data_IF_083456037782
#
_entry.id   IF_083456037782
#
_cell.length_a   1.000
_cell.length_b   1.000
_cell.length_c   1.000
_cell.angle_alpha   90.00
_cell.angle_beta   90.00
_cell.angle_gamma   90.00
#
_symmetry.space_group_name_H-M   'P 1'
#
loop_
_entity.id
_entity.type
_entity.pdbx_description
1 polymer ?
#
# COMPACT_ATOMS: atom_id res chain seq x y z
N UNK A 1 28.22 -15.06 15.15
CA UNK A 1 29.46 -15.36 15.51
C UNK A 1 30.03 -13.98 16.09
N UNK A 2 29.86 -14.27 17.41
CA UNK A 2 30.02 -13.14 18.47
C UNK A 2 31.34 -13.05 18.97
N UNK A 3 32.37 -12.23 18.68
CA UNK A 3 33.99 -11.67 18.80
C UNK A 3 33.84 -12.22 20.58
N UNK A 4 33.77 -13.09 20.97
CA UNK A 4 34.33 -12.52 22.49
C UNK A 4 35.53 -12.21 22.66
N UNK A 5 35.46 -10.98 23.19
CA UNK A 5 36.98 -10.35 23.90
C UNK A 5 36.29 -10.65 25.23
N UNK A 6 37.64 -11.20 25.89
CA UNK A 6 37.49 -11.01 27.06
C UNK A 6 37.24 -9.66 28.00
N UNK A 7 36.08 -9.96 28.65
CA UNK A 7 35.58 -8.77 29.60
C UNK A 7 34.52 -7.74 29.06
N UNK A 8 33.61 -8.45 28.12
CA UNK A 8 32.26 -7.51 27.06
C UNK A 8 31.38 -8.23 27.90
N UNK A 9 30.33 -8.04 27.84
CA UNK A 9 29.11 -9.03 27.78
C UNK A 9 28.19 -7.99 27.18
N UNK A 10 27.51 -8.85 26.50
CA UNK A 10 26.01 -7.68 25.43
C UNK A 10 25.01 -8.69 25.48
N UNK A 11 24.16 -7.98 25.79
CA UNK A 11 22.51 -8.49 25.55
C UNK A 11 21.38 -7.65 25.35
N UNK A 12 20.33 -7.96 24.98
CA UNK A 12 19.23 -7.30 24.66
C UNK A 12 18.04 -7.30 25.88
N UNK A 13 17.64 -5.82 26.03
CA UNK A 13 17.00 -5.66 27.14
C UNK A 13 15.46 -4.91 26.58
N UNK A 14 14.50 -5.68 26.59
CA UNK A 14 13.37 -4.68 26.56
C UNK A 14 12.32 -4.38 27.43
N UNK A 15 12.44 -2.67 27.29
CA UNK A 15 11.89 -2.28 28.38
C UNK A 15 10.46 -1.32 27.76
N UNK A 16 9.25 -2.07 28.39
CA UNK A 16 8.04 -1.48 27.92
C UNK A 16 8.08 -1.74 26.27
N UNK A 17 7.98 -0.16 25.27
CA UNK A 17 7.82 -0.26 23.76
C UNK A 17 9.22 -0.38 23.45
N UNK A 18 10.42 -0.03 24.59
CA UNK A 18 11.63 0.44 23.61
C UNK A 18 12.45 -1.32 23.89
N UNK A 19 14.12 -1.35 22.37
CA UNK A 19 14.51 -2.14 22.52
C UNK A 19 15.75 -1.80 22.75
N UNK A 20 16.30 -2.30 24.05
CA UNK A 20 17.50 -1.59 24.11
C UNK A 20 18.97 -2.66 24.05
N UNK A 21 19.70 -2.48 23.44
CA UNK A 21 20.96 -3.13 23.77
C UNK A 21 22.23 -2.71 24.72
N UNK A 22 22.51 -3.72 25.59
CA UNK A 22 23.41 -3.38 26.62
C UNK A 22 24.46 -4.39 26.33
N UNK A 23 25.70 -2.91 26.28
CA UNK A 23 26.86 -3.53 27.05
C UNK A 23 27.66 -3.41 27.66
N UNK A 24 28.27 -3.87 27.95
CA UNK A 24 28.68 -4.04 29.42
C UNK A 24 30.35 -4.30 29.78
N UNK A 25 31.26 -3.39 30.02
CA UNK A 25 32.80 -3.59 30.35
C UNK A 25 33.09 -3.76 31.88
N UNK A 26 33.75 -3.98 32.22
CA UNK A 26 34.61 -3.87 33.50
C UNK A 26 35.74 -2.66 33.11
N UNK A 27 35.89 -2.15 34.44
CA UNK A 27 36.57 -0.49 34.54
C UNK A 27 37.41 -0.80 35.49
N UNK A 28 38.95 -1.11 35.20
CA UNK A 28 39.81 -1.00 36.23
C UNK A 28 40.67 0.16 36.83
N UNK A 29 40.51 0.45 38.05
CA UNK A 29 41.40 1.89 38.37
C UNK A 29 42.25 1.68 39.10
N UNK A 30 42.98 0.14 38.98
CA UNK A 30 44.33 -0.02 39.75
C UNK A 30 43.68 -0.30 41.22
N UNK A 31 42.64 0.22 41.45
CA UNK A 31 42.26 -0.52 43.19
C UNK A 31 40.76 -0.60 43.77
N UNK A 32 39.92 0.33 42.39
CA UNK A 32 38.45 -0.14 42.52
C UNK A 32 38.18 -1.03 41.15
N UNK A 33 37.64 -1.52 41.33
CA UNK A 33 36.59 -2.74 40.38
C UNK A 33 34.73 -1.88 39.57
N UNK A 34 35.21 -1.10 38.56
CA UNK A 34 34.00 -0.88 38.05
C UNK A 34 33.23 -1.68 36.87
N UNK A 35 32.27 -1.04 36.85
CA UNK A 35 31.37 -1.43 35.12
C UNK A 35 31.00 -0.21 34.80
N UNK A 36 31.36 -0.53 33.02
CA UNK A 36 30.78 0.70 32.16
C UNK A 36 29.65 0.28 31.94
N UNK A 37 28.23 0.43 31.76
CA UNK A 37 27.19 0.15 30.92
C UNK A 37 26.62 1.45 29.96
N UNK A 38 26.84 0.78 28.59
CA UNK A 38 26.42 1.48 27.22
C UNK A 38 24.88 0.76 26.89
N UNK A 39 24.03 1.41 26.58
CA UNK A 39 22.53 1.58 26.12
C UNK A 39 22.54 2.15 25.25
N UNK A 40 21.63 1.46 24.07
CA UNK A 40 21.60 1.93 22.56
C UNK A 40 20.43 1.45 22.35
N UNK A 41 19.39 2.22 22.25
CA UNK A 41 17.80 2.48 21.31
C UNK A 41 18.01 1.95 20.35
N UNK A 42 17.59 0.46 20.09
CA UNK A 42 17.48 0.16 18.87
C UNK A 42 16.23 -0.13 18.26
N UNK A 43 15.42 -0.01 18.82
CA UNK A 43 13.84 0.26 18.72
C UNK A 43 13.59 -0.12 17.41
N UNK A 44 13.50 1.18 16.70
CA UNK A 44 13.75 1.93 15.35
C UNK A 44 14.05 0.70 14.34
N UNK A 45 15.35 0.44 14.68
CA UNK A 45 16.17 -0.82 13.70
C UNK A 45 15.89 -1.72 14.12
N UNK A 46 15.04 -2.23 14.61
CA UNK A 46 14.91 -3.46 15.18
C UNK A 46 13.28 -3.99 14.18
N UNK A 47 13.09 -2.60 14.41
CA UNK A 47 11.45 -2.54 13.60
C UNK A 47 11.42 -2.67 12.52
N UNK A 48 12.38 -2.10 12.09
CA UNK A 48 12.83 -1.98 10.40
C UNK A 48 13.43 -3.49 9.80
N UNK A 49 13.98 -3.50 10.55
CA UNK A 49 14.57 -4.81 10.44
C UNK A 49 13.35 -6.11 10.40
N UNK A 50 12.11 -6.13 11.39
CA UNK A 50 11.41 -6.83 11.15
C UNK A 50 10.27 -6.86 9.72
N UNK A 51 9.81 -5.36 9.96
CA UNK A 51 9.33 -4.72 8.68
C UNK A 51 9.82 -5.91 7.72
N UNK A 52 11.28 -5.64 7.26
CA UNK A 52 11.56 -5.68 6.08
C UNK A 52 11.86 -7.49 5.84
N UNK A 53 11.71 -8.46 6.88
CA UNK A 53 12.04 -10.09 6.69
C UNK A 53 10.40 -10.46 6.49
N UNK A 54 9.08 -9.56 6.97
CA UNK A 54 7.95 -9.76 7.15
C UNK A 54 7.46 -9.67 5.04
N UNK A 55 8.14 -8.27 5.00
CA UNK A 55 7.72 -8.27 3.74
C UNK A 55 8.47 -9.05 2.30
N UNK A 56 9.60 -9.35 3.03
CA UNK A 56 10.20 -10.70 1.82
C UNK A 56 9.34 -11.74 1.80
N UNK A 57 8.55 -12.28 3.10
CA UNK A 57 8.27 -13.74 3.56
C UNK A 57 6.73 -12.99 2.81
N UNK A 58 5.84 -11.64 2.79
CA UNK A 58 4.87 -11.60 2.35
C UNK A 58 5.11 -11.44 0.94
N UNK A 59 6.20 -11.17 0.24
CA UNK A 59 6.40 -11.22 -1.55
C UNK A 59 6.75 -12.75 -2.26
N UNK A 60 7.16 -13.62 -0.95
CA UNK A 60 7.34 -14.63 -1.12
C UNK A 60 6.06 -15.26 -1.68
N UNK A 61 5.30 -15.27 -0.69
CA UNK A 61 3.86 -15.90 -0.06
C UNK A 61 3.08 -15.55 -1.16
N UNK A 62 2.48 -14.45 -1.49
CA UNK A 62 2.00 -13.21 -2.67
C UNK A 62 2.72 -14.13 -4.19
N UNK A 63 3.84 -13.94 -4.42
CA UNK A 63 4.16 -14.81 -5.63
C UNK A 63 3.90 -16.39 -5.62
N UNK A 64 4.20 -16.91 -4.64
CA UNK A 64 4.14 -18.98 -5.06
C UNK A 64 2.66 -19.22 -5.02
N UNK A 65 1.65 -18.36 -4.65
CA UNK A 65 0.00 -18.63 -5.08
C UNK A 65 -0.13 -19.19 -6.23
N UNK A 66 0.13 -17.63 -6.61
CA UNK A 66 -0.82 -17.37 -8.40
C UNK A 66 0.35 -18.83 -9.10
N UNK A 67 1.74 -18.86 -8.86
CA UNK A 67 2.85 -19.64 -9.50
C UNK A 67 2.16 -21.11 -9.65
N UNK A 68 1.85 -21.55 -8.72
CA UNK A 68 1.18 -22.61 -8.20
C UNK A 68 -0.43 -23.14 -9.20
N UNK A 69 -1.17 -22.17 -8.92
CA UNK A 69 -2.42 -22.29 -9.88
C UNK A 69 -1.61 -22.40 -11.43
N UNK A 70 -0.98 -21.35 -11.76
CA UNK A 70 -0.74 -21.19 -13.17
C UNK A 70 -0.36 -22.97 -13.73
N UNK A 71 0.92 -22.93 -12.62
CA UNK A 71 1.69 -24.43 -13.07
C UNK A 71 0.42 -25.97 -12.76
N UNK A 72 -0.64 -26.07 -11.95
CA UNK A 72 -1.24 -26.95 -12.37
C UNK A 72 -2.21 -27.13 -13.25
N UNK A 73 -2.75 -25.65 -13.53
CA UNK A 73 -3.81 -25.71 -14.45
C UNK A 73 -2.86 -26.43 -15.69
N UNK A 74 -1.66 -25.31 -15.85
CA UNK A 74 -1.17 -25.97 -17.54
C UNK A 74 -0.84 -27.56 -17.50
N UNK A 75 -0.12 -27.76 -15.93
CA UNK A 75 -0.03 -29.54 -15.92
C UNK A 75 -1.00 -30.45 -15.94
N UNK A 76 -2.17 -29.94 -15.81
CA UNK A 76 -3.76 -30.79 -16.14
C UNK A 76 -4.02 -30.30 -17.58
N UNK A 77 -3.74 -29.18 -17.92
CA UNK A 77 -4.01 -29.34 -19.62
C UNK A 77 -3.09 -30.17 -20.72
N UNK A 78 -1.77 -30.15 -20.13
CA UNK A 78 -0.84 -30.92 -20.70
C UNK A 78 -1.08 -32.82 -20.61
N UNK A 79 -1.63 -32.82 -19.50
CA UNK A 79 -1.75 -34.44 -19.21
C UNK A 79 -2.86 -35.20 -19.88
N UNK A 80 -4.07 -34.50 -19.90
CA UNK A 80 -5.08 -34.72 -20.37
C UNK A 80 -5.54 -34.40 -21.54
N UNK A 81 -5.68 -34.98 -22.62
CA UNK A 81 -5.93 -34.59 -24.54
C UNK A 81 -7.41 -34.75 -24.55
N UNK A 82 -8.43 -35.03 -23.21
CA UNK A 82 -9.86 -35.23 -23.54
C UNK A 82 -10.23 -34.62 -22.98
N UNK A 83 -9.68 -33.09 -22.77
CA UNK A 83 -10.36 -31.77 -21.90
C UNK A 83 -11.53 -31.56 -22.57
N UNK A 84 -13.17 -31.24 -22.44
CA UNK A 84 -13.76 -30.22 -23.38
C UNK A 84 -13.42 -29.06 -23.60
N UNK A 85 -13.20 -28.57 -24.73
CA UNK A 85 -12.87 -27.09 -24.86
C UNK A 85 -13.36 -25.89 -23.85
N UNK A 86 -14.33 -25.85 -24.00
CA UNK A 86 -15.03 -24.70 -22.66
C UNK A 86 -14.17 -25.07 -21.69
N UNK A 87 -13.55 -25.93 -20.75
CA UNK A 87 -12.78 -26.44 -19.40
C UNK A 87 -10.97 -26.03 -19.47
N UNK A 88 -11.04 -26.38 -21.11
CA UNK A 88 -9.61 -26.07 -21.45
C UNK A 88 -9.56 -23.95 -21.63
N UNK A 89 -10.59 -23.96 -22.36
CA UNK A 89 -10.75 -22.17 -22.28
C UNK A 89 -10.86 -21.61 -20.74
N UNK A 90 -11.34 -22.17 -20.14
CA UNK A 90 -11.54 -21.56 -18.68
C UNK A 90 -10.05 -21.73 -17.76
N UNK A 91 -9.62 -23.14 -17.72
CA UNK A 91 -8.35 -23.20 -17.03
C UNK A 91 -7.10 -21.99 -17.61
N UNK A 92 -6.94 -21.87 -19.51
CA UNK A 92 -6.59 -20.54 -19.70
C UNK A 92 -6.92 -19.77 -19.22
N UNK A 93 -7.87 -18.99 -18.47
CA UNK A 93 -8.10 -17.75 -18.58
C UNK A 93 -7.91 -17.54 -17.38
N UNK A 94 -7.77 -18.78 -16.62
CA UNK A 94 -7.20 -18.96 -14.55
C UNK A 94 -5.94 -18.63 -14.85
N UNK A 95 -5.16 -19.22 -15.62
CA UNK A 95 -3.77 -18.90 -16.19
C UNK A 95 -2.86 -17.49 -16.51
N UNK A 96 -4.22 -16.70 -17.56
CA UNK A 96 -3.84 -15.41 -17.67
C UNK A 96 -4.47 -14.53 -16.67
N UNK A 97 -5.13 -14.71 -15.98
CA UNK A 97 -5.81 -13.48 -14.76
C UNK A 97 -4.73 -13.90 -13.53
N UNK A 98 -3.89 -15.15 -13.04
CA UNK A 98 -3.27 -15.18 -12.23
C UNK A 98 -1.77 -14.85 -12.90
N UNK A 99 -1.10 -14.69 -14.30
CA UNK A 99 0.37 -14.28 -14.86
C UNK A 99 -0.52 -12.41 -14.36
N UNK A 100 -1.31 -11.85 -14.92
CA UNK A 100 -1.71 -11.05 -14.78
C UNK A 100 -1.80 -10.01 -13.37
N UNK A 101 -2.06 -10.85 -12.46
CA UNK A 101 -1.70 -10.94 -11.02
C UNK A 101 -0.71 -10.40 -10.74
N UNK A 102 0.37 -11.62 -10.76
CA UNK A 102 1.84 -11.62 -11.24
C UNK A 102 2.11 -10.32 -11.61
N UNK A 103 2.28 -9.88 -12.54
CA UNK A 103 2.65 -8.58 -13.26
C UNK A 103 2.02 -7.20 -12.64
N UNK A 104 1.21 -7.38 -11.87
CA UNK A 104 0.60 -6.21 -11.33
C UNK A 104 1.23 -6.46 -9.47
N UNK A 105 1.46 -7.23 -8.89
CA UNK A 105 2.65 -7.59 -7.77
C UNK A 105 3.87 -6.99 -7.82
N UNK A 106 4.73 -7.44 -9.37
CA UNK A 106 6.19 -7.07 -9.66
C UNK A 106 5.85 -5.61 -10.07
N UNK A 107 5.26 -4.94 -10.14
CA UNK A 107 5.03 -3.57 -10.83
C UNK A 107 4.41 -2.54 -9.66
N UNK A 108 3.95 -2.99 -8.59
CA UNK A 108 3.71 -2.42 -7.00
C UNK A 108 4.87 -2.32 -6.12
N UNK A 109 5.65 -3.95 -6.25
CA UNK A 109 7.04 -3.98 -5.60
C UNK A 109 8.06 -2.85 -6.20
N UNK A 110 8.49 -2.88 -7.49
CA UNK A 110 9.03 -1.89 -8.39
C UNK A 110 8.65 -0.10 -7.85
N UNK A 111 7.62 -0.25 -7.84
CA UNK A 111 6.76 1.14 -7.29
C UNK A 111 7.61 1.67 -6.29
N UNK A 112 7.03 0.74 -4.85
CA UNK A 112 7.66 0.58 -3.50
C UNK A 112 9.14 0.59 -3.43
N UNK A 113 9.91 0.26 -3.89
CA UNK A 113 11.27 0.05 -3.91
C UNK A 113 11.75 1.61 -4.76
N UNK A 114 11.19 1.84 -5.55
CA UNK A 114 11.52 3.44 -5.99
C UNK A 114 10.91 4.74 -5.20
N UNK A 115 10.01 3.93 -4.70
CA UNK A 115 9.90 5.17 -3.34
C UNK A 115 10.91 5.07 -1.72
N UNK A 116 10.80 4.03 -1.41
CA UNK A 116 11.58 3.76 -0.31
C UNK A 116 13.17 3.96 -0.59
N UNK A 117 13.60 3.98 -2.07
CA UNK A 117 14.79 4.44 -2.00
C UNK A 117 15.16 5.80 -2.17
N UNK A 118 14.48 6.98 -2.21
CA UNK A 118 14.45 8.18 -2.58
C UNK A 118 14.90 8.54 -3.97
N UNK A 119 15.23 7.50 -4.96
CA UNK A 119 14.95 7.70 -6.10
C UNK A 119 14.20 7.99 -7.10
N UNK A 120 13.03 8.38 -6.68
CA UNK A 120 11.68 8.30 -6.94
C UNK A 120 11.75 9.79 -7.43
N UNK A 121 12.68 10.39 -8.84
CA UNK A 121 12.26 11.90 -8.87
C UNK A 121 10.75 11.86 -9.01
N UNK A 122 10.18 12.61 -8.58
CA UNK A 122 9.09 13.25 -8.65
C UNK A 122 9.20 14.13 -9.50
N UNK A 123 8.11 13.87 -10.27
CA UNK A 123 8.20 15.23 -11.21
C UNK A 123 7.04 16.11 -10.64
N UNK A 124 7.24 17.33 -10.08
CA UNK A 124 6.72 18.31 -9.69
C UNK A 124 6.54 19.07 -10.96
N UNK A 125 4.88 18.77 -11.06
CA UNK A 125 4.79 19.98 -12.23
C UNK A 125 3.09 20.94 -11.96
N UNK A 126 2.96 22.08 -12.59
CA UNK A 126 1.20 22.57 -12.34
C UNK A 126 0.40 22.08 -13.06
N UNK A 127 -0.75 21.39 -13.07
CA UNK A 127 -1.78 20.47 -13.40
C UNK A 127 -3.06 20.80 -13.16
N UNK A 128 -4.05 21.04 -14.00
CA UNK A 128 -5.43 20.83 -13.56
C UNK A 128 -6.07 19.48 -12.74
N UNK A 129 -6.54 19.82 -11.69
CA UNK A 129 -6.72 18.54 -10.89
C UNK A 129 -7.85 17.95 -11.58
N UNK A 130 -9.14 18.70 -11.91
CA UNK A 130 -9.86 18.12 -12.36
C UNK A 130 -9.56 16.93 -13.50
N UNK A 131 -8.75 17.29 -14.33
CA UNK A 131 -8.27 16.85 -15.60
C UNK A 131 -7.78 15.25 -15.21
N UNK A 132 -6.95 15.36 -13.95
CA UNK A 132 -6.53 14.04 -13.48
C UNK A 132 -7.70 13.38 -13.12
N UNK A 133 -8.34 13.86 -12.20
CA UNK A 133 -9.51 13.00 -11.70
C UNK A 133 -10.69 12.51 -13.01
N UNK A 134 -11.12 13.08 -13.71
CA UNK A 134 -11.70 12.82 -14.95
C UNK A 134 -10.78 11.69 -15.47
N UNK A 135 -9.53 11.53 -15.89
CA UNK A 135 -8.61 10.77 -16.65
C UNK A 135 -9.00 9.33 -15.84
N UNK A 136 -8.81 9.22 -14.52
CA UNK A 136 -9.24 8.46 -13.41
C UNK A 136 -10.61 7.94 -13.95
N UNK A 137 -11.16 8.58 -13.33
CA UNK A 137 -13.03 8.12 -13.55
C UNK A 137 -13.45 7.57 -15.34
N UNK A 138 -12.62 8.17 -15.99
CA UNK A 138 -13.13 7.61 -17.22
C UNK A 138 -12.65 6.30 -17.50
N UNK A 139 -11.31 6.16 -16.97
CA UNK A 139 -10.60 4.14 -17.27
C UNK A 139 -11.20 3.71 -16.49
N UNK A 140 -11.62 4.32 -15.09
CA UNK A 140 -12.57 2.96 -14.17
C UNK A 140 -14.02 2.53 -14.32
N UNK A 141 -14.57 3.73 -15.70
CA UNK A 141 -16.05 3.14 -16.16
C UNK A 141 -16.47 2.14 -16.76
N UNK A 142 -15.53 1.75 -17.22
CA UNK A 142 -16.63 0.14 -17.79
C UNK A 142 -15.74 -0.95 -17.23
N UNK A 143 -15.49 -0.56 -16.20
CA UNK A 143 -14.99 -1.83 -15.02
C UNK A 143 -16.17 -1.53 -13.66
N UNK A 144 -16.91 -0.44 -13.29
CA UNK A 144 -17.79 0.19 -12.64
C UNK A 144 -19.49 -0.70 -13.23
N UNK A 145 -19.17 -0.40 -14.47
CA UNK A 145 -20.27 -0.70 -15.68
C UNK A 145 -20.35 -2.15 -15.63
N UNK A 146 -19.56 -3.10 -15.56
CA UNK A 146 -19.29 -4.71 -15.60
C UNK A 146 -20.27 -5.51 -14.20
N UNK A 147 -20.20 -4.55 -13.03
CA UNK A 147 -20.57 -4.87 -11.79
C UNK A 147 -21.89 -4.29 -11.65
N UNK A 148 -22.33 -3.02 -12.49
CA UNK A 148 -23.46 -2.55 -12.31
C UNK A 148 -23.55 -1.51 -11.12
N UNK A 149 -22.44 -0.42 -11.39
CA UNK A 149 -21.95 0.48 -9.72
C UNK A 149 -22.39 1.70 -10.77
N UNK A 150 -22.85 2.80 -9.82
CA UNK A 150 -23.46 3.98 -10.48
C UNK A 150 -22.14 4.89 -10.05
N UNK A 151 -21.15 5.39 -10.80
CA UNK A 151 -19.96 5.71 -10.61
C UNK A 151 -20.54 7.27 -10.39
N UNK A 152 -20.60 8.60 -9.18
CA UNK A 152 -20.76 9.38 -9.13
C UNK A 152 -19.61 10.40 -9.09
N UNK A 153 -19.76 11.98 -9.97
CA UNK A 153 -18.56 12.86 -9.76
C UNK A 153 -19.40 14.04 -9.59
N UNK A 154 -18.87 14.14 -8.30
CA UNK A 154 -19.37 15.97 -7.44
C UNK A 154 -18.11 16.62 -7.20
N UNK A 155 -17.67 17.35 -8.03
CA UNK A 155 -16.72 18.40 -7.67
C UNK A 155 -17.14 19.59 -7.06
N UNK A 156 -16.73 20.39 -6.40
CA UNK A 156 -17.13 21.45 -5.96
C UNK A 156 -16.48 22.85 -6.62
N UNK A 157 -16.64 23.82 -6.27
CA UNK A 157 -16.25 25.25 -7.10
C UNK A 157 -15.03 25.08 -8.01
N UNK A 158 -14.71 25.78 -8.81
CA UNK A 158 -13.45 25.02 -9.47
C UNK A 158 -11.77 24.88 -8.63
N UNK A 159 -11.99 23.35 -9.57
CA UNK A 159 -10.94 23.10 -9.16
C UNK A 159 -9.43 23.67 -9.60
N UNK A 160 -8.45 23.67 -8.63
CA UNK A 160 -7.09 24.82 -8.75
C UNK A 160 -6.07 23.34 -9.60
N UNK A 161 -5.44 23.82 -10.27
CA UNK A 161 -4.19 23.67 -10.26
C UNK A 161 -3.13 23.83 -9.37
N UNK A 162 -2.51 22.50 -9.26
CA UNK A 162 -1.82 22.05 -7.92
C UNK A 162 -0.91 21.47 -8.34
N UNK A 163 0.74 21.47 -7.76
CA UNK A 163 1.99 21.43 -7.60
C UNK A 163 2.10 19.80 -7.66
N UNK A 164 1.92 18.93 -8.35
CA UNK A 164 2.40 17.32 -7.65
C UNK A 164 3.16 16.93 -9.43
N UNK A 165 3.13 15.22 -9.27
CA UNK A 165 3.51 14.38 -9.91
C UNK A 165 2.28 13.83 -10.68
N UNK A 166 1.52 14.67 -11.73
CA UNK A 166 0.30 14.10 -12.22
C UNK A 166 -0.25 12.79 -11.83
N UNK A 167 1.11 11.79 -12.60
CA UNK A 167 0.93 10.44 -13.14
C UNK A 167 0.44 9.64 -11.59
N UNK A 168 1.84 9.79 -10.83
CA UNK A 168 1.41 9.34 -9.42
C UNK A 168 0.08 9.69 -8.93
N UNK A 169 -0.14 10.90 -8.74
CA UNK A 169 -1.78 11.35 -8.04
C UNK A 169 -2.78 10.42 -8.66
N UNK A 170 -2.95 10.14 -10.26
CA UNK A 170 -3.94 9.34 -10.41
C UNK A 170 -3.69 7.97 -10.18
N UNK A 171 -2.26 7.51 -10.11
CA UNK A 171 -2.33 6.36 -9.47
C UNK A 171 -2.52 6.37 -7.99
N UNK A 172 -2.87 7.54 -7.30
CA UNK A 172 -3.33 7.55 -5.91
C UNK A 172 -4.96 7.49 -6.06
N UNK A 173 -5.49 7.94 -6.80
CA UNK A 173 -6.84 8.14 -6.92
C UNK A 173 -7.60 7.13 -7.46
N UNK A 174 -6.60 5.96 -8.28
CA UNK A 174 -7.06 4.77 -9.11
C UNK A 174 -6.79 3.45 -8.35
N UNK A 175 -5.99 3.66 -7.20
CA UNK A 175 -5.90 2.70 -6.35
C UNK A 175 -6.60 2.80 -5.31
N UNK A 176 -7.35 3.93 -5.32
CA UNK A 176 -8.93 4.02 -3.69
C UNK A 176 -9.93 4.11 -4.58
N UNK A 177 -10.11 3.95 -6.04
CA UNK A 177 -11.57 3.66 -6.74
C UNK A 177 -11.39 2.07 -7.12
N UNK A 178 -10.51 2.05 -7.41
CA UNK A 178 -10.28 0.43 -7.87
C UNK A 178 -11.15 -0.32 -6.51
N UNK A 179 -10.43 0.09 -5.17
CA UNK A 179 -10.97 -0.81 -4.25
C UNK A 179 -12.19 -0.28 -4.09
N UNK A 180 -12.83 0.71 -4.17
CA UNK A 180 -14.26 1.18 -4.01
C UNK A 180 -15.29 0.04 -4.85
N UNK A 181 -14.80 0.01 -6.00
CA UNK A 181 -15.31 -0.82 -6.69
C UNK A 181 -15.30 -2.45 -6.58
N UNK A 182 -13.63 -3.20 -6.06
CA UNK A 182 -14.09 -4.13 -5.54
C UNK A 182 -14.89 -4.34 -4.89
N UNK A 183 -14.65 -3.70 -3.83
CA UNK A 183 -15.34 -4.09 -2.29
C UNK A 183 -17.05 -3.47 -2.24
N UNK A 184 -17.59 -2.93 -3.04
CA UNK A 184 -18.99 -2.50 -3.05
C UNK A 184 -19.95 -3.90 -3.67
N UNK A 185 -20.94 -4.39 -3.09
CA UNK A 185 -21.60 -5.14 -4.14
C UNK A 185 -22.48 -5.03 -4.99
N UNK A 186 -22.35 -5.77 -6.13
CA UNK A 186 -22.77 -5.40 -7.45
C UNK A 186 -24.47 -4.28 -7.31
N UNK A 187 -24.10 -3.41 -8.18
CA UNK A 187 -25.05 -2.47 -8.61
C UNK A 187 -25.30 -1.29 -7.20
N UNK A 188 -24.01 -1.22 -6.35
CA UNK A 188 -23.93 -0.21 -5.53
C UNK A 188 -23.40 1.20 -6.25
N UNK A 189 -22.82 1.96 -5.57
CA UNK A 189 -22.52 3.57 -5.35
C UNK A 189 -21.42 3.76 -5.29
N UNK A 190 -20.78 4.56 -6.23
CA UNK A 190 -19.16 4.67 -5.61
C UNK A 190 -19.58 6.48 -5.92
N UNK A 191 -18.64 7.25 -5.45
CA UNK A 191 -18.55 8.59 -5.59
C UNK A 191 -17.57 8.74 -5.45
N UNK A 192 -16.94 10.13 -6.20
CA UNK A 192 -15.47 10.97 -6.06
C UNK A 192 -15.96 12.48 -6.41
N UNK A 193 -15.66 12.40 -5.10
CA UNK A 193 -16.06 14.14 -4.36
C UNK A 193 -14.48 15.19 -4.01
N UNK A 194 -14.52 16.05 -5.01
CA UNK A 194 -13.48 17.10 -4.28
C UNK A 194 -13.59 18.53 -4.31
N UNK A 195 -13.00 19.15 -3.42
CA UNK A 195 -12.88 20.62 -3.04
C UNK A 195 -12.10 21.30 -2.78
N UNK A 196 -12.30 22.31 -2.07
CA UNK A 196 -11.13 23.02 -1.66
C UNK A 196 -11.10 23.67 -0.06
N UNK A 197 -10.29 23.42 0.36
CA UNK A 197 -10.35 23.86 2.12
C UNK A 197 -9.15 24.45 2.40
N UNK A 198 -9.17 25.85 2.58
CA UNK A 198 -8.03 26.88 2.63
C UNK A 198 -6.71 26.55 1.09
N UNK A 199 -5.82 26.19 2.00
CA UNK A 199 -4.28 26.33 0.87
C UNK A 199 -4.64 25.02 0.28
N UNK A 200 -5.60 23.74 0.25
CA UNK A 200 -5.39 22.46 0.30
C UNK A 200 -6.91 22.48 -0.27
N UNK A 201 -6.56 21.11 -1.22
CA UNK A 201 -7.46 20.20 -1.81
C UNK A 201 -7.64 19.12 -0.89
N UNK A 202 -9.24 18.37 -1.38
CA UNK A 202 -9.34 17.27 -0.60
C UNK A 202 -10.14 16.67 -1.75
N UNK A 203 -10.04 15.21 -1.64
CA UNK A 203 -10.33 14.06 -2.54
C UNK A 203 -10.98 13.17 -1.87
N UNK A 204 -12.46 12.65 -1.68
CA UNK A 204 -13.04 12.11 -1.27
C UNK A 204 -13.78 10.83 -1.89
N UNK A 205 -13.37 9.11 -1.57
CA UNK A 205 -13.76 8.72 -2.50
C UNK A 205 -15.08 7.69 -1.59
N UNK A 206 -15.68 7.56 -1.83
CA UNK A 206 -16.67 6.80 -1.20
C UNK A 206 -17.48 5.71 -1.92
N UNK A 207 -17.93 4.74 -1.02
CA UNK A 207 -18.55 3.54 -1.48
C UNK A 207 -19.78 3.14 -0.64
N UNK A 208 -20.66 2.22 -1.27
CA UNK A 208 -21.60 1.66 -0.20
C UNK A 208 -21.28 0.27 -0.30
N UNK A 209 -20.18 0.25 0.18
CA UNK A 209 -19.74 -1.46 -0.04
C UNK A 209 -19.87 -1.94 1.72
N UNK A 210 -19.08 -3.33 1.72
CA UNK A 210 -18.89 -3.90 3.15
C UNK A 210 -18.46 -2.90 4.51
N UNK A 211 -17.61 -1.84 4.01
CA UNK A 211 -16.93 -1.20 5.12
C UNK A 211 -15.97 -1.67 5.88
N UNK A 212 -15.07 -0.85 6.26
CA UNK A 212 -13.88 -1.51 7.03
C UNK A 212 -13.65 -1.20 8.51
N UNK A 213 -13.71 -2.14 9.29
CA UNK A 213 -13.97 -2.46 10.70
C UNK A 213 -12.88 -1.39 11.40
N UNK A 214 -13.42 -0.57 12.81
CA UNK A 214 -12.81 0.72 13.13
C UNK A 214 -10.84 0.10 13.41
N UNK A 215 -10.95 -1.24 13.50
CA UNK A 215 -9.87 -1.51 14.24
C UNK A 215 -8.76 -1.58 13.15
N UNK A 216 -8.94 -1.87 12.49
CA UNK A 216 -8.36 -2.11 10.79
C UNK A 216 -7.99 -0.65 9.65
N UNK A 217 -8.68 0.28 10.35
CA UNK A 217 -8.89 1.53 9.17
C UNK A 217 -7.20 2.19 9.32
N UNK A 218 -6.19 2.13 10.37
CA UNK A 218 -5.41 2.15 9.96
C UNK A 218 -4.15 1.79 9.52
N UNK A 219 -4.52 -0.05 9.78
CA UNK A 219 -3.52 -0.80 9.46
C UNK A 219 -4.07 -1.51 7.47
N UNK A 220 -5.03 -0.54 7.04
CA UNK A 220 -5.10 -1.13 5.56
C UNK A 220 -4.25 0.00 4.88
N UNK A 221 -3.28 1.05 5.46
CA UNK A 221 -2.19 1.69 4.62
C UNK A 221 -0.77 0.73 5.13
N UNK A 222 -0.82 -0.15 5.46
CA UNK A 222 0.01 -1.27 5.57
C UNK A 222 0.64 -2.02 4.40
N UNK A 223 1.68 -2.44 4.19
CA UNK A 223 2.00 -3.31 3.46
C UNK A 223 1.35 -4.64 3.11
N UNK A 224 0.72 -4.99 2.32
CA UNK A 224 -0.07 -6.54 2.46
C UNK A 224 -1.11 -7.07 3.41
N UNK A 225 -1.38 -5.65 4.36
CA UNK A 225 -2.45 -5.91 4.74
C UNK A 225 -3.72 -6.09 4.19
N UNK A 226 -4.41 -6.83 4.73
CA UNK A 226 -6.15 -7.37 4.45
C UNK A 226 -7.27 -7.74 5.58
N UNK A 227 -7.91 -6.64 5.70
CA UNK A 227 -8.79 -7.49 6.44
C UNK A 227 -9.38 -8.68 6.73
N UNK A 228 -9.48 -9.32 4.98
CA UNK A 228 -10.10 -10.48 5.20
C UNK A 228 -9.40 -11.61 3.97
N UNK A 229 -8.37 -12.04 3.97
CA UNK A 229 -7.20 -12.87 3.28
C UNK A 229 -7.59 -13.82 2.53
N UNK A 230 -9.14 -14.68 2.47
CA UNK A 230 -9.87 -15.51 2.41
C UNK A 230 -10.40 -15.00 1.18
N UNK A 231 -11.15 -13.75 0.90
CA UNK A 231 -11.83 -13.38 0.21
C UNK A 231 -11.53 -12.06 -0.90
N UNK A 232 -10.31 -11.42 -0.27
CA UNK A 232 -9.43 -10.79 -0.32
C UNK A 232 -8.54 -11.52 -1.61
N UNK A 233 -8.45 -13.22 -1.80
CA UNK A 233 -7.51 -13.74 -2.50
C UNK A 233 -8.65 -14.01 -3.92
N UNK A 234 -10.02 -14.14 -4.13
CA UNK A 234 -10.70 -14.24 -4.96
C UNK A 234 -10.61 -13.04 -5.68
N UNK A 235 -10.94 -12.15 -5.18
CA UNK A 235 -10.74 -10.64 -5.56
C UNK A 235 -9.29 -10.19 -6.15
N UNK A 236 -8.44 -10.73 -6.61
CA UNK A 236 -7.22 -10.36 -7.08
C UNK A 236 -6.41 -9.27 -6.54
N UNK A 237 -6.64 -9.07 -5.13
CA UNK A 237 -5.61 -7.67 -4.73
C UNK A 237 -4.67 -7.90 -3.85
N UNK A 238 -3.27 -7.31 -4.08
CA UNK A 238 -1.98 -7.19 -4.32
C UNK A 238 -1.97 -6.89 -2.39
N UNK A 239 -2.87 -6.18 -2.00
CA UNK A 239 -2.48 -5.85 -0.52
C UNK A 239 -1.35 -4.39 -0.28
N UNK A 240 -0.68 -4.19 -1.52
CA UNK A 240 -0.11 -2.81 -1.69
C UNK A 240 -0.41 -1.59 -2.07
N UNK A 241 -1.87 -1.69 -2.86
CA UNK A 241 -2.13 -0.55 -3.44
C UNK A 241 -2.34 0.82 -2.86
N UNK A 242 -3.34 0.36 -1.56
CA UNK A 242 -2.87 1.66 -0.49
C UNK A 242 -2.04 2.04 0.32
N UNK A 243 -1.17 1.40 0.47
CA UNK A 243 0.08 1.54 0.89
C UNK A 243 1.30 2.32 0.12
N UNK A 244 1.05 1.89 -1.05
CA UNK A 244 1.57 3.08 -1.98
C UNK A 244 0.70 4.10 -2.42
N UNK A 245 -0.55 3.75 -2.30
CA UNK A 245 -1.24 5.53 -2.40
C UNK A 245 -0.60 6.23 -0.64
N UNK A 246 -0.80 5.83 0.30
CA UNK A 246 -0.04 6.58 1.46
C UNK A 246 1.54 7.15 0.63
N UNK A 247 2.36 6.45 0.49
CA UNK A 247 3.42 6.68 0.22
C UNK A 247 3.75 7.87 -0.59
N UNK A 248 2.99 8.00 -2.00
CA UNK A 248 2.87 8.96 -2.64
C UNK A 248 1.92 10.35 -2.31
N UNK A 249 1.01 10.15 -1.30
CA UNK A 249 0.34 11.24 -0.73
C UNK A 249 1.06 12.13 0.10
N UNK A 250 2.13 11.11 0.91
CA UNK A 250 3.09 12.00 1.56
C UNK A 250 4.15 12.07 0.56
N UNK A 251 4.59 11.81 0.15
CA UNK A 251 5.63 12.82 -0.92
C UNK A 251 5.32 13.98 -1.31
N UNK A 252 3.82 14.06 -1.34
CA UNK A 252 3.08 14.87 -1.99
C UNK A 252 2.84 15.98 -0.62
N UNK A 253 3.36 15.69 0.20
CA UNK A 253 2.85 16.36 1.58
C UNK A 253 1.94 16.63 1.96
N UNK A 254 1.18 15.57 1.47
CA UNK A 254 -0.59 15.24 1.60
C UNK A 254 -0.73 14.37 3.19
N UNK A 255 -2.04 14.19 2.70
CA UNK A 255 -2.45 13.16 4.00
C UNK A 255 -3.49 12.23 3.34
N UNK A 256 -3.49 10.83 3.76
CA UNK A 256 -4.85 10.07 3.89
C UNK A 256 -4.94 9.45 4.58
N UNK A 257 -6.67 9.23 4.77
CA UNK A 257 -7.29 8.42 5.71
C UNK A 257 -8.79 8.35 5.45
N UNK A 258 -9.24 6.91 6.29
CA UNK A 258 -10.67 6.61 6.26
C UNK A 258 -11.20 7.97 7.42
N UNK A 259 -12.60 8.36 6.76
CA UNK A 259 -13.48 9.06 7.69
C UNK A 259 -14.49 7.94 8.29
N UNK A 260 -14.64 9.11 9.34
CA UNK A 260 -16.30 8.54 10.09
C UNK A 260 -17.02 8.43 9.14
N UNK A 261 -17.80 7.47 8.60
CA UNK A 261 -18.99 7.38 8.22
C UNK A 261 -20.21 7.21 8.78
N UNK A 262 -21.55 7.36 9.19
CA UNK A 262 -22.35 6.69 9.02
C UNK A 262 -22.84 5.67 8.70
N UNK A 263 -23.56 4.27 8.64
CA UNK A 263 -23.82 3.67 7.50
C UNK A 263 -23.19 2.73 6.79
N UNK A 264 -23.38 2.21 6.10
CA UNK A 264 -22.18 0.91 5.12
C UNK A 264 -21.50 1.59 4.03
N UNK A 265 -20.59 0.75 4.12
CA UNK A 265 -19.50 1.18 3.25
C UNK A 265 -18.00 2.34 3.45
N UNK A 266 -17.89 2.74 3.04
CA UNK A 266 -15.53 3.31 3.00
C UNK A 266 -15.98 4.59 2.34
N UNK A 267 -15.33 5.79 3.40
CA UNK A 267 -15.06 6.62 2.52
C UNK A 267 -13.38 7.38 2.80
N UNK A 268 -12.73 7.21 1.84
CA UNK A 268 -11.16 7.45 1.90
C UNK A 268 -10.88 8.74 1.29
N UNK A 269 -10.30 9.22 2.42
CA UNK A 269 -10.24 11.06 1.85
C UNK A 269 -8.42 11.61 1.68
N UNK A 270 -8.20 11.58 0.63
CA UNK A 270 -6.77 12.25 0.38
C UNK A 270 -7.10 14.04 0.75
N UNK A 271 -6.10 14.51 1.09
CA UNK A 271 -5.77 15.89 1.41
C UNK A 271 -4.54 16.42 0.54
N UNK A 272 -4.66 17.29 -0.32
CA UNK A 272 -2.71 17.27 -0.73
C UNK A 272 -2.69 19.15 -0.75
N UNK A 273 -1.81 20.00 -0.51
CA UNK A 273 -1.42 21.32 -0.58
C UNK A 273 -1.57 22.13 -2.60
N UNK A 274 -2.25 22.76 -2.31
CA UNK A 274 -2.67 23.39 -4.17
C UNK A 274 -1.37 23.93 -4.47
N UNK A 275 0.12 24.73 -3.24
CA UNK A 275 1.43 24.82 -3.63
C UNK A 275 2.29 24.07 -3.10
N UNK A 276 3.36 23.70 -3.45
CA UNK A 276 4.08 23.06 -2.58
C UNK A 276 5.63 24.10 -3.33
N UNK A 277 6.36 24.42 -1.67
CA UNK A 277 7.62 25.20 -2.08
C UNK A 277 8.20 24.14 -2.74
N UNK A 278 8.75 24.61 -3.57
CA UNK A 278 10.04 23.69 -4.17
C UNK A 278 11.44 23.89 -3.16
N UNK A 279 11.63 22.16 -3.04
CA UNK A 279 13.11 21.85 -2.11
C UNK A 279 14.29 22.77 -3.28
N UNK A 280 14.23 24.08 -2.81
CA UNK A 280 16.08 23.99 -3.59
C UNK A 280 16.95 23.05 -2.71
N UNK A 281 17.48 22.11 -3.28
CA UNK A 281 19.07 21.79 -3.17
C UNK A 281 19.72 22.72 -3.20
N UNK A 282 20.23 23.08 -1.71
CA UNK A 282 22.06 23.84 -1.94
C UNK A 282 22.48 23.07 -1.56
#
# INVERSE_FOLDING_TARGET
MGIHRPGFVSGELTAGRRILELYLAPVSDGKNGGAMAVLHDVTAQRKNEEMRKEFVANVSHELRTPLTNVRGYAETLRDNEDIPRDTANAFLDIVISETDRMTRIVQDLLTLSRLDSGRAEVKMVRFPLLDALESVCRAVELEAQRHGHTLLRRYGPPLPMIMGDRSRLEQVVMNVVGNAIKYTPDGGEISVDAGIRGDKVWIDVSDTGIGIPPQDRERIFDRFYRVDKARSRESGGTGLGLSIAREIVLRHRGSIRILDQEGPGTTVRIVLPIRQEEVRHG
#
